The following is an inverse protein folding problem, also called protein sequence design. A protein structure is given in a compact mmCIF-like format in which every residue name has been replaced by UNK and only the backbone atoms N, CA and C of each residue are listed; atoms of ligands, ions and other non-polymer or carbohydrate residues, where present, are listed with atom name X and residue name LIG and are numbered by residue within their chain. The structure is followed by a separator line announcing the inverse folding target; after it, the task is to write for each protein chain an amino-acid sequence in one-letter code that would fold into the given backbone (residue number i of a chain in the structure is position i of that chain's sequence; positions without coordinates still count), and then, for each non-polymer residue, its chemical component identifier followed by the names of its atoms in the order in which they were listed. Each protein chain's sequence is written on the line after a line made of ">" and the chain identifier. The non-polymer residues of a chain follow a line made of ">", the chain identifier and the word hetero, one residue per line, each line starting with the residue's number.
data_IF_331562649756
#
_entry.id   IF_331562649756
#
_cell.length_a   1.000
_cell.length_b   1.000
_cell.length_c   1.000
_cell.angle_alpha   90.00
_cell.angle_beta   90.00
_cell.angle_gamma   90.00
#
_symmetry.space_group_name_H-M   'P 1'
#
loop_
_entity.id
_entity.type
_entity.pdbx_description
1 polymer ?
#
# COMPACT_ATOMS: atom_id res chain seq x y z
N UNK A 1 -35.16 12.07 27.40
CA UNK A 1 -34.55 12.85 26.17
C UNK A 1 -34.73 11.66 25.02
N UNK A 2 -35.01 11.42 24.09
CA UNK A 2 -35.12 10.95 22.74
C UNK A 2 -33.39 11.00 22.05
N UNK A 3 -32.63 9.85 22.33
CA UNK A 3 -31.65 9.69 21.18
C UNK A 3 -32.04 9.91 19.74
N UNK A 4 -31.61 10.78 18.98
CA UNK A 4 -32.15 11.06 17.55
C UNK A 4 -31.07 10.10 17.29
N UNK A 5 -31.42 8.44 16.70
CA UNK A 5 -30.93 7.56 15.92
C UNK A 5 -30.57 8.08 14.79
N UNK A 6 -29.86 9.03 14.24
CA UNK A 6 -29.41 9.71 12.70
C UNK A 6 -29.15 8.23 12.52
N UNK A 7 -29.99 7.63 11.55
CA UNK A 7 -30.06 6.65 10.18
C UNK A 7 -27.98 7.34 10.10
N UNK A 8 -27.24 6.63 10.58
CA UNK A 8 -25.65 6.71 9.99
C UNK A 8 -25.90 6.06 8.44
N UNK A 9 -25.49 6.91 7.53
CA UNK A 9 -25.67 6.23 5.95
C UNK A 9 -24.32 5.39 5.89
N UNK A 10 -24.14 4.25 6.60
CA UNK A 10 -23.25 3.48 6.55
C UNK A 10 -22.83 2.97 5.37
N UNK A 11 -21.78 3.63 4.52
CA UNK A 11 -21.42 3.24 2.77
C UNK A 11 -20.63 1.52 3.00
N UNK A 12 -21.46 0.84 2.57
CA UNK A 12 -20.61 -0.46 2.15
C UNK A 12 -19.05 -0.58 2.20
N UNK A 13 -18.11 -1.20 2.64
CA UNK A 13 -16.37 -1.31 2.46
C UNK A 13 -15.97 -1.14 0.84
N UNK A 14 -17.04 -1.65 0.28
CA UNK A 14 -16.56 -2.37 -1.12
C UNK A 14 -17.06 -0.97 -2.39
N UNK A 15 -17.82 -0.13 -2.01
CA UNK A 15 -17.97 1.17 -2.13
C UNK A 15 -16.95 2.57 -1.50
N UNK A 16 -16.69 2.29 -0.12
CA UNK A 16 -15.75 2.83 0.02
C UNK A 16 -14.54 2.77 -0.90
N UNK A 17 -13.94 1.46 -0.56
CA UNK A 17 -12.57 0.58 -1.70
C UNK A 17 -12.93 1.65 -2.99
N UNK A 18 -14.19 0.99 -3.69
CA UNK A 18 -14.33 1.99 -4.93
C UNK A 18 -14.03 3.60 -4.92
N UNK A 19 -14.35 4.22 -4.63
CA UNK A 19 -14.13 5.24 -4.28
C UNK A 19 -12.40 5.67 -3.57
N UNK A 20 -11.44 4.83 -3.45
CA UNK A 20 -10.98 5.03 -2.34
C UNK A 20 -9.78 4.57 -3.70
N UNK A 21 -10.06 4.38 -4.68
CA UNK A 21 -9.53 3.42 -6.08
C UNK A 21 -9.13 4.69 -6.93
N UNK A 22 -9.95 5.72 -6.99
CA UNK A 22 -9.67 6.59 -7.88
C UNK A 22 -8.49 8.11 -7.18
N UNK A 23 -8.39 7.64 -5.84
CA UNK A 23 -7.26 8.60 -5.14
C UNK A 23 -6.11 7.58 -4.62
N UNK A 24 -5.36 8.48 -5.14
CA UNK A 24 -3.57 8.41 -4.27
C UNK A 24 -3.39 7.67 -3.34
N UNK A 25 -2.35 6.95 -2.82
CA UNK A 25 -2.50 6.82 -1.30
C UNK A 25 -2.60 7.96 -0.43
N UNK A 26 -2.18 9.03 -0.58
CA UNK A 26 -2.22 9.81 0.48
C UNK A 26 -3.13 10.80 0.67
N UNK A 27 -4.15 10.95 -0.64
CA UNK A 27 -5.43 11.25 -0.22
C UNK A 27 -6.44 10.23 0.04
N UNK A 28 -5.99 8.75 -0.26
CA UNK A 28 -7.07 7.75 0.58
C UNK A 28 -6.74 7.19 2.09
N UNK A 29 -5.21 8.14 2.23
CA UNK A 29 -5.28 7.71 3.54
C UNK A 29 -6.33 9.13 4.43
N UNK A 30 -5.97 10.48 3.59
CA UNK A 30 -6.44 11.32 4.10
C UNK A 30 -8.53 11.30 4.22
N UNK A 31 -8.69 10.26 3.94
CA UNK A 31 -10.59 9.69 3.76
C UNK A 31 -10.59 9.50 5.19
N UNK A 32 -9.68 8.87 5.59
CA UNK A 32 -9.97 7.63 6.81
C UNK A 32 -10.56 8.98 8.00
N UNK A 33 -10.58 10.17 8.04
CA UNK A 33 -11.09 10.87 9.08
C UNK A 33 -12.72 11.12 8.80
N UNK A 34 -12.92 11.08 8.03
CA UNK A 34 -14.60 10.96 7.56
C UNK A 34 -15.27 10.11 8.67
N UNK A 35 -14.76 8.43 8.76
CA UNK A 35 -15.51 7.96 9.86
C UNK A 35 -14.75 6.56 10.11
N UNK A 36 -14.67 5.53 11.14
CA UNK A 36 -14.61 4.52 11.77
C UNK A 36 -14.33 3.31 10.20
N UNK A 37 -15.85 3.83 9.42
CA UNK A 37 -15.76 2.66 8.64
C UNK A 37 -15.03 3.18 7.08
N UNK A 38 -14.19 4.43 6.83
CA UNK A 38 -13.64 4.75 5.87
C UNK A 38 -11.80 4.54 6.18
N UNK A 39 -11.70 4.74 7.54
CA UNK A 39 -10.31 4.21 8.07
C UNK A 39 -10.01 2.17 7.89
N UNK A 40 -11.24 1.99 8.07
CA UNK A 40 -11.44 0.62 8.08
C UNK A 40 -11.28 -0.08 6.83
N UNK A 41 -11.82 0.87 5.69
CA UNK A 41 -12.10 0.84 3.92
C UNK A 41 -10.09 0.81 4.01
N UNK A 42 -9.45 2.25 4.24
CA UNK A 42 -8.34 2.39 3.77
C UNK A 42 -7.51 1.07 4.44
N UNK A 43 -7.40 0.47 5.33
CA UNK A 43 -6.34 -0.62 5.97
C UNK A 43 -6.46 -1.94 5.14
N UNK A 44 -8.12 -1.98 4.52
CA UNK A 44 -8.41 -3.42 4.00
C UNK A 44 -8.19 -2.90 2.42
N UNK A 45 -7.97 -1.94 1.66
CA UNK A 45 -7.89 -1.31 0.21
C UNK A 45 -7.56 -2.82 -0.81
N UNK A 46 -8.16 -2.77 -1.70
CA UNK A 46 -7.19 -3.75 -2.25
C UNK A 46 -6.03 -3.41 -3.30
N UNK A 47 -6.02 -1.90 -3.35
CA UNK A 47 -5.21 -1.19 -3.93
C UNK A 47 -3.81 -0.98 -3.23
N UNK A 48 -3.03 -1.48 -3.27
CA UNK A 48 -1.53 -0.66 -2.48
C UNK A 48 -1.27 0.53 -3.32
N UNK A 49 -0.69 1.68 -2.34
CA UNK A 49 0.17 2.35 -3.21
C UNK A 49 1.11 2.79 -2.07
N UNK A 50 2.46 2.90 -2.26
CA UNK A 50 3.40 2.37 -1.92
C UNK A 50 4.46 3.87 -2.41
N UNK A 51 4.48 5.04 -1.88
CA UNK A 51 5.07 5.76 -2.63
C UNK A 51 6.71 6.76 -1.40
N UNK A 52 7.39 6.30 -1.95
CA UNK A 52 8.17 6.83 -1.06
C UNK A 52 8.51 8.32 -0.53
N UNK A 53 8.60 8.74 -1.88
CA UNK A 53 8.17 10.68 -1.79
C UNK A 53 7.34 10.91 -0.36
N UNK A 54 6.69 10.67 -0.43
CA UNK A 54 5.55 10.73 0.84
C UNK A 54 5.94 10.98 1.95
N UNK A 55 7.58 10.36 2.84
CA UNK A 55 8.24 10.22 3.51
C UNK A 55 9.15 11.08 3.91
N UNK A 56 9.21 12.23 5.02
CA UNK A 56 10.51 13.03 4.58
C UNK A 56 11.61 12.24 5.36
N UNK A 57 11.67 11.32 6.28
CA UNK A 57 12.74 10.55 6.63
C UNK A 57 12.41 9.46 5.50
N UNK A 58 13.33 9.13 4.36
CA UNK A 58 12.90 8.29 3.46
C UNK A 58 13.16 6.80 3.61
N UNK A 59 13.84 6.30 4.73
CA UNK A 59 14.02 5.15 4.79
C UNK A 59 13.50 4.75 5.95
N UNK A 60 13.75 4.91 7.27
CA UNK A 60 12.75 4.19 8.54
C UNK A 60 11.67 4.38 8.33
N UNK A 61 10.37 5.33 8.42
CA UNK A 61 9.22 5.21 8.36
C UNK A 61 8.87 4.44 7.46
N UNK A 62 9.36 4.99 6.22
CA UNK A 62 8.32 4.26 5.08
C UNK A 62 8.84 2.51 4.88
N UNK A 63 9.88 2.33 5.20
CA UNK A 63 9.82 0.45 5.46
C UNK A 63 9.05 -0.04 6.57
N UNK A 64 8.49 1.02 8.17
CA UNK A 64 8.07 0.30 8.69
C UNK A 64 6.82 0.59 8.42
N UNK A 65 5.87 1.40 7.70
CA UNK A 65 4.81 1.43 7.13
C UNK A 65 4.10 0.28 6.01
N UNK A 66 5.19 0.22 5.61
CA UNK A 66 5.15 -0.71 4.40
C UNK A 66 5.30 -2.55 5.01
N UNK A 67 6.30 -2.56 6.00
CA UNK A 67 6.27 -3.68 6.26
C UNK A 67 4.81 -4.36 7.35
N UNK A 68 4.21 -2.96 8.10
CA UNK A 68 2.86 -3.27 8.90
C UNK A 68 2.26 -3.46 8.02
N UNK A 69 2.18 -2.84 6.86
CA UNK A 69 1.17 -3.05 5.92
C UNK A 69 0.66 -4.43 5.22
N UNK A 70 1.72 -4.68 5.12
CA UNK A 70 1.59 -6.08 4.46
C UNK A 70 1.60 -7.48 5.57
N UNK A 71 2.35 -7.05 6.30
CA UNK A 71 1.97 -8.15 8.05
C UNK A 71 0.52 -8.20 7.78
N UNK A 72 -0.45 -6.91 8.11
CA UNK A 72 -1.64 -6.96 8.08
C UNK A 72 -2.59 -7.65 6.99
N UNK A 73 -1.81 -7.62 5.83
CA UNK A 73 -2.37 -8.78 4.99
C UNK A 73 -2.75 -9.81 4.70
N UNK A 74 -1.20 -10.20 5.41
CA UNK A 74 -0.91 -11.30 5.58
C UNK A 74 -1.55 -11.98 6.48
N UNK A 75 -1.54 -11.24 7.73
CA UNK A 75 -2.72 -11.84 9.15
C UNK A 75 -3.58 -11.64 8.97
N UNK A 76 -4.59 -10.80 7.98
CA UNK A 76 -6.36 -11.01 7.81
C UNK A 76 -6.35 -11.47 6.20
N UNK A 77 -4.96 -12.38 5.88
CA UNK A 77 -5.72 -12.64 4.69
C UNK A 77 -5.95 -12.23 4.02
N UNK A 78 -6.21 -11.09 3.23
CA UNK A 78 -6.44 -9.80 2.53
C UNK A 78 -5.66 -9.96 1.17
N UNK A 79 -6.48 -9.79 0.36
CA UNK A 79 -6.25 -10.02 -1.64
C UNK A 79 -5.68 -8.45 -1.59
N UNK A 80 -4.38 -8.79 -2.46
CA UNK A 80 -4.11 -7.59 -3.33
C UNK A 80 -4.20 -7.60 -4.62
N UNK A 81 -5.06 -6.61 -5.18
CA UNK A 81 -5.21 -6.77 -6.89
C UNK A 81 -4.13 -6.29 -7.30
N UNK A 82 -4.45 -4.64 -7.17
CA UNK A 82 -2.87 -3.35 -7.54
C UNK A 82 -1.92 -3.72 -6.71
N UNK A 83 -0.97 -3.44 -7.01
CA UNK A 83 0.22 -2.84 -6.00
C UNK A 83 1.29 -1.73 -7.09
N UNK A 84 1.56 -0.92 -6.47
CA UNK A 84 2.74 0.35 -7.04
C UNK A 84 2.94 0.82 -5.77
N UNK A 85 4.82 1.06 -6.30
CA UNK A 85 5.69 1.08 -5.61
C UNK A 85 6.28 2.08 -6.25
N UNK A 86 6.99 3.46 -5.66
CA UNK A 86 7.53 4.03 -6.24
C UNK A 86 8.43 4.46 -4.85
N UNK A 87 10.07 4.09 -5.06
CA UNK A 87 10.99 4.27 -4.84
C UNK A 87 12.51 4.65 -5.19
N UNK A 88 12.94 6.17 -4.63
CA UNK A 88 13.99 6.18 -5.16
C UNK A 88 15.70 5.50 -4.68
N UNK A 89 16.51 5.41 -5.50
CA UNK A 89 16.96 4.44 -5.01
C UNK A 89 18.41 5.42 -4.47
N UNK A 90 18.89 4.72 -3.12
CA UNK A 90 19.90 5.82 -2.45
C UNK A 90 20.78 4.59 -2.73
N UNK A 91 22.27 4.92 -3.11
CA UNK A 91 23.73 4.35 -3.40
C UNK A 91 24.03 2.83 -2.21
N UNK A 92 23.79 3.98 -1.01
CA UNK A 92 23.78 2.84 0.51
C UNK A 92 22.96 1.79 0.68
N UNK A 93 21.56 2.30 0.22
CA UNK A 93 20.45 1.35 0.64
C UNK A 93 19.02 0.79 -0.61
N UNK A 94 20.25 0.75 -1.79
CA UNK A 94 19.11 0.61 -2.67
C UNK A 94 18.75 -1.41 -2.41
N UNK A 95 17.64 -1.59 -1.36
CA UNK A 95 17.56 -2.48 -0.15
C UNK A 95 16.94 -3.69 -1.42
N UNK A 96 17.54 -4.57 -0.47
CA UNK A 96 16.09 -6.46 -0.62
C UNK A 96 14.86 -6.02 -0.06
N UNK A 97 14.48 -4.79 0.24
CA UNK A 97 12.71 -4.01 0.75
C UNK A 97 12.17 -4.25 -0.43
N UNK A 98 12.42 -3.63 -1.61
CA UNK A 98 11.69 -3.65 -3.13
C UNK A 98 11.40 -4.92 -3.31
N UNK A 99 12.53 -6.07 -3.16
CA UNK A 99 12.23 -7.31 -3.96
C UNK A 99 11.17 -8.15 -2.73
N UNK A 100 11.36 -7.67 -1.76
CA UNK A 100 10.52 -8.54 -0.80
C UNK A 100 9.26 -7.77 -0.59
N UNK A 101 8.85 -6.58 -0.65
CA UNK A 101 7.47 -6.12 -0.97
C UNK A 101 6.96 -6.50 -2.06
N UNK A 102 7.85 -6.85 -3.39
CA UNK A 102 6.99 -7.25 -4.52
C UNK A 102 6.47 -8.48 -4.33
N UNK A 103 7.69 -9.25 -3.79
CA UNK A 103 7.15 -10.97 -3.38
C UNK A 103 6.30 -10.95 -2.50
N UNK A 104 5.78 -10.38 -1.70
CA UNK A 104 5.17 -10.89 -0.58
C UNK A 104 3.55 -10.17 -1.27
N UNK A 105 3.70 -8.83 -2.44
CA UNK A 105 2.25 -8.76 -2.69
C UNK A 105 2.21 -9.52 -3.79
N UNK A 106 2.72 -10.39 -4.41
CA UNK A 106 2.48 -11.41 -5.33
C UNK A 106 2.22 -12.46 -4.90
N UNK A 107 2.58 -12.89 -3.40
CA UNK A 107 2.28 -13.67 -2.64
C UNK A 107 0.38 -13.57 -2.37
N UNK A 108 0.57 -12.47 -2.13
CA UNK A 108 -1.03 -11.69 -1.64
C UNK A 108 -2.01 -11.95 -2.95
N UNK A 109 -1.51 -12.47 -4.22
CA UNK A 109 -2.51 -12.54 -5.29
C UNK A 109 -2.66 -10.83 -5.86
N UNK A 110 -1.43 -10.30 -5.71
CA UNK A 110 -1.24 -8.79 -6.54
C UNK A 110 -1.22 -9.59 -8.37
N UNK A 111 -2.07 -8.70 -8.83
CA UNK A 111 -2.35 -9.07 -10.61
C UNK A 111 -1.61 -7.95 -11.00
N UNK A 112 -1.87 -6.72 -11.24
CA UNK A 112 -1.61 -5.33 -11.84
C UNK A 112 -0.45 -4.61 -10.48
N UNK A 113 0.49 -4.91 -11.65
CA UNK A 113 2.33 -4.24 -10.65
C UNK A 113 2.59 -3.29 -11.44
N UNK A 114 2.63 -2.08 -11.02
CA UNK A 114 3.23 -0.80 -11.23
C UNK A 114 4.42 -0.30 -10.04
N UNK A 115 5.51 -0.32 -11.45
CA UNK A 115 6.47 0.21 -10.33
C UNK A 115 7.40 1.50 -11.02
N UNK A 116 8.00 2.50 -10.55
CA UNK A 116 8.43 3.78 -10.71
C UNK A 116 9.85 3.45 -9.59
N UNK A 117 10.97 2.80 -10.34
CA UNK A 117 12.21 2.49 -9.29
C UNK A 117 13.22 3.16 -9.86
N UNK A 118 13.93 3.74 -9.63
CA UNK A 118 15.17 4.32 -9.91
C UNK A 118 16.39 3.29 -10.84
N UNK A 119 17.03 3.71 -11.79
CA UNK A 119 17.68 2.93 -12.71
C UNK A 119 18.65 1.76 -11.73
N UNK A 120 18.99 2.26 -10.44
CA UNK A 120 20.02 2.02 -9.79
C UNK A 120 19.46 0.82 -8.97
N UNK A 121 18.21 0.44 -8.60
CA UNK A 121 16.99 -0.33 -7.85
C UNK A 121 16.72 -1.12 -9.32
N UNK A 122 16.38 -1.11 -10.34
CA UNK A 122 16.28 -2.21 -11.63
C UNK A 122 17.73 -3.03 -11.95
N UNK A 123 18.83 -2.18 -11.70
CA UNK A 123 19.74 -3.20 -11.95
C UNK A 123 20.16 -4.26 -11.09
N UNK A 124 19.62 -4.39 -9.77
CA UNK A 124 19.86 -5.21 -8.85
C UNK A 124 18.86 -5.99 -8.93
N UNK A 125 17.57 -5.58 -9.18
CA UNK A 125 16.75 -6.78 -9.36
C UNK A 125 16.68 -7.56 -10.73
N UNK A 126 17.20 -7.20 -11.98
CA UNK A 126 17.35 -7.74 -13.19
C UNK A 126 18.96 -9.00 -12.62
N UNK A 127 19.99 -8.47 -12.12
CA UNK A 127 20.82 -9.07 -12.24
C UNK A 127 20.45 -10.42 -10.94
N UNK A 128 19.55 -10.70 -9.79
CA UNK A 128 18.86 -11.76 -9.43
C UNK A 128 18.44 -13.09 -10.29
N UNK A 129 17.72 -12.18 -11.27
CA UNK A 129 16.94 -13.22 -12.42
C UNK A 129 17.91 -14.09 -13.32
N UNK A 130 19.14 -13.36 -13.69
CA UNK A 130 19.94 -13.68 -14.25
C UNK A 130 20.56 -15.22 -14.02
N UNK A 131 20.87 -15.36 -12.58
CA UNK A 131 21.14 -16.88 -12.51
C UNK A 131 20.15 -18.08 -12.23
N UNK A 132 19.50 -18.24 -12.84
CA UNK A 132 19.32 -19.87 -13.17
C UNK A 132 19.97 -20.74 -14.43
#
# INVERSE_FOLDING_TARGET
>A
MKKRVAAEFVLPEAIIHHIQSFLDGKQAAQTTILSKSWHTAWLTRPNLDFDQRLFPNCGDEFSEFTRTTLLRYQDLNLKIESFKLRMKGWEKYSHPLANVLIAKAIENGATDLNFELSPSTLMFVLQKNSKK
#
